data_IF_794090199071
#
_entry.id   IF_794090199071
#
_cell.length_a   1.000
_cell.length_b   1.000
_cell.length_c   1.000
_cell.angle_alpha   90.00
_cell.angle_beta   90.00
_cell.angle_gamma   90.00
#
_symmetry.space_group_name_H-M   'P 1'
#
loop_
_entity.id
_entity.type
_entity.pdbx_description
1 polymer ?
#
# COMPACT_ATOMS: atom_id res chain seq x y z
N UNK A 1 -9.49 -6.58 -17.07
CA UNK A 1 -10.38 -5.95 -16.87
C UNK A 1 -10.17 -5.10 -15.49
N UNK A 2 -9.84 -5.88 -14.45
CA UNK A 2 -9.31 -4.95 -12.93
C UNK A 2 -8.46 -3.84 -12.90
N UNK A 3 -7.64 -4.34 -13.92
CA UNK A 3 -6.56 -3.49 -13.38
C UNK A 3 -6.60 -2.08 -14.92
N UNK A 4 -7.25 -2.40 -15.96
CA UNK A 4 -7.62 -1.81 -16.82
C UNK A 4 -8.14 -0.67 -16.72
N UNK A 5 -9.83 -1.30 -16.08
CA UNK A 5 -10.63 -0.03 -15.74
C UNK A 5 -10.22 1.07 -14.67
N UNK A 6 -9.26 1.04 -13.86
CA UNK A 6 -9.17 1.88 -12.90
C UNK A 6 -8.32 2.96 -13.68
N UNK A 7 -7.22 2.51 -14.61
CA UNK A 7 -6.51 3.23 -15.13
C UNK A 7 -7.09 4.57 -16.43
N UNK A 8 -8.29 3.50 -17.07
CA UNK A 8 -8.68 4.51 -17.63
C UNK A 8 -9.94 5.49 -17.11
N UNK A 9 -10.63 4.90 -16.17
CA UNK A 9 -11.31 6.15 -15.54
C UNK A 9 -10.74 7.23 -15.12
N UNK A 10 -9.49 6.31 -14.05
CA UNK A 10 -8.75 7.86 -13.78
C UNK A 10 -7.82 8.51 -14.56
N UNK A 11 -7.19 7.76 -16.15
CA UNK A 11 -7.18 8.77 -17.35
C UNK A 11 -7.97 9.97 -17.43
N UNK A 12 -9.32 9.40 -17.89
CA UNK A 12 -10.34 10.47 -18.21
C UNK A 12 -10.57 10.91 -16.87
N UNK A 13 -11.07 10.94 -15.77
CA UNK A 13 -11.31 12.07 -14.21
C UNK A 13 -10.34 13.00 -14.22
N UNK A 14 -8.94 12.37 -14.24
CA UNK A 14 -7.81 13.57 -14.19
C UNK A 14 -7.03 14.38 -15.18
N UNK A 15 -7.27 14.08 -16.08
CA UNK A 15 -6.08 14.47 -17.58
C UNK A 15 -8.00 15.22 -18.26
N UNK A 16 -9.09 14.86 -18.25
CA UNK A 16 -10.05 15.17 -19.32
C UNK A 16 -11.02 15.62 -18.82
N UNK A 17 -11.31 15.97 -17.32
CA UNK A 17 -12.06 16.87 -16.43
C UNK A 17 -11.95 17.98 -16.58
N UNK A 18 -12.87 18.73 -17.10
CA UNK A 18 -12.54 20.39 -16.87
C UNK A 18 -12.13 20.48 -15.36
N UNK A 19 -11.25 21.37 -15.15
CA UNK A 19 -10.57 22.03 -14.09
C UNK A 19 -10.62 23.82 -14.56
N UNK A 20 -10.99 24.61 -13.54
CA UNK A 20 -11.46 25.87 -13.87
C UNK A 20 -9.72 26.72 -13.08
N UNK A 21 -9.25 25.85 -12.57
CA UNK A 21 -7.73 26.38 -11.96
C UNK A 21 -8.14 27.09 -10.52
N UNK A 22 -9.25 27.06 -9.83
CA UNK A 22 -9.31 27.79 -8.79
C UNK A 22 -9.64 27.04 -7.19
N UNK A 23 -9.42 25.34 -7.55
CA UNK A 23 -9.08 24.65 -6.57
C UNK A 23 -7.41 24.14 -6.06
N UNK A 24 -6.59 25.36 -6.47
CA UNK A 24 -5.29 24.62 -6.48
C UNK A 24 -4.47 26.09 -5.29
N UNK A 25 -4.88 25.04 -4.40
CA UNK A 25 -4.32 25.84 -3.20
C UNK A 25 -3.04 25.26 -2.82
N UNK A 26 -2.03 26.16 -2.84
CA UNK A 26 -0.71 25.91 -2.93
C UNK A 26 0.14 25.81 -1.13
N UNK A 27 -0.79 26.33 -0.55
CA UNK A 27 -0.80 26.53 1.06
C UNK A 27 -0.94 24.99 1.70
N UNK A 28 -1.78 24.17 1.11
CA UNK A 28 -2.00 22.53 1.21
C UNK A 28 -0.58 21.69 1.42
N UNK A 29 -0.98 20.83 2.39
CA UNK A 29 0.36 19.22 1.62
C UNK A 29 0.34 18.86 0.17
N UNK A 30 -0.85 18.63 -0.49
CA UNK A 30 -0.86 18.37 -1.53
C UNK A 30 -1.36 19.48 -2.25
N UNK A 31 -0.70 19.50 -3.53
CA UNK A 31 -0.36 21.36 -4.59
C UNK A 31 -2.14 20.85 -4.87
N UNK A 32 -3.16 21.32 -4.11
CA UNK A 32 -4.32 20.97 -4.37
C UNK A 32 -5.36 20.65 -3.69
N UNK A 33 -6.13 21.11 -3.51
CA UNK A 33 -7.14 21.35 -1.96
C UNK A 33 -7.90 19.01 -2.58
N UNK A 34 -8.50 18.82 -3.31
CA UNK A 34 -9.46 17.44 -4.14
C UNK A 34 -9.01 17.65 -5.90
N UNK A 35 -9.07 16.54 -6.26
CA UNK A 35 -9.12 16.24 -7.55
C UNK A 35 -10.46 16.90 -8.38
N UNK A 36 -10.58 17.98 -9.39
CA UNK A 36 -11.59 18.48 -9.98
C UNK A 36 -13.01 17.86 -10.04
N UNK A 37 -12.77 16.46 -10.42
CA UNK A 37 -14.41 15.62 -10.56
C UNK A 37 -14.63 15.88 -9.12
N UNK A 38 -14.22 15.27 -8.25
CA UNK A 38 -14.30 15.37 -6.84
C UNK A 38 -14.81 16.64 -6.71
N UNK A 39 -14.84 17.89 -6.52
CA UNK A 39 -15.14 18.70 -5.88
C UNK A 39 -16.68 19.10 -6.95
N UNK A 40 -16.66 19.62 -8.35
CA UNK A 40 -17.46 19.80 -9.55
C UNK A 40 -18.59 18.58 -9.67
N UNK A 41 -18.43 17.48 -9.24
CA UNK A 41 -19.02 16.61 -9.39
C UNK A 41 -19.08 15.00 -8.14
N UNK A 42 -20.14 16.11 -7.76
CA UNK A 42 -20.46 15.06 -6.44
C UNK A 42 -21.02 13.49 -6.55
N UNK A 43 -21.75 12.98 -7.92
CA UNK A 43 -22.09 11.90 -7.73
C UNK A 43 -21.02 11.08 -8.43
N UNK A 44 -19.67 11.36 -9.11
CA UNK A 44 -18.60 10.75 -9.63
C UNK A 44 -17.90 10.84 -8.34
N UNK A 45 -17.66 12.00 -7.56
CA UNK A 45 -16.97 11.61 -6.58
C UNK A 45 -17.28 10.52 -5.38
N UNK A 46 -18.96 10.29 -5.43
CA UNK A 46 -19.64 9.50 -4.28
C UNK A 46 -19.36 8.04 -5.22
N UNK A 47 -19.24 8.07 -5.91
CA UNK A 47 -19.32 6.69 -6.99
C UNK A 47 -17.48 6.06 -6.73
N UNK A 48 -16.64 7.09 -6.89
CA UNK A 48 -15.16 6.95 -6.79
C UNK A 48 -14.82 6.32 -5.61
N UNK A 49 -15.58 7.14 -4.31
CA UNK A 49 -15.27 6.84 -3.10
C UNK A 49 -15.79 5.41 -2.85
N UNK A 50 -17.49 5.63 -2.82
CA UNK A 50 -17.98 4.21 -2.43
C UNK A 50 -17.51 2.74 -3.68
N UNK A 51 -17.72 3.07 -4.87
CA UNK A 51 -17.80 1.58 -5.57
C UNK A 51 -16.02 1.63 -5.81
N UNK A 52 -14.91 2.53 -6.19
CA UNK A 52 -13.59 2.20 -6.51
C UNK A 52 -12.57 1.86 -5.15
N UNK A 53 -13.24 2.82 -3.90
CA UNK A 53 -12.18 2.76 -2.51
C UNK A 53 -13.53 1.71 -1.83
N UNK A 54 -14.51 2.28 -1.25
CA UNK A 54 -15.31 0.71 -0.38
C UNK A 54 -15.62 0.09 -0.59
N UNK A 55 -15.89 -0.68 -2.53
CA UNK A 55 -16.09 -1.92 -2.51
C UNK A 55 -14.64 -2.99 -2.44
N UNK A 56 -13.69 -2.18 -2.62
CA UNK A 56 -12.53 -3.15 -2.60
C UNK A 56 -12.05 -3.44 -1.00
N UNK A 57 -11.99 -2.43 -0.17
CA UNK A 57 -12.12 -2.33 1.31
C UNK A 57 -12.87 -3.29 2.09
N UNK A 58 -14.37 -3.52 1.58
CA UNK A 58 -15.50 -4.16 2.00
C UNK A 58 -14.96 -5.98 1.95
N UNK A 59 -14.53 -6.22 0.29
CA UNK A 59 -13.60 -7.59 -0.06
C UNK A 59 -12.87 -8.05 0.45
N UNK A 60 -11.91 -6.80 1.29
CA UNK A 60 -10.89 -6.83 1.92
C UNK A 60 -10.70 -7.61 3.07
N UNK A 61 -12.06 -7.17 3.64
CA UNK A 61 -12.65 -7.27 5.04
C UNK A 61 -12.93 -8.82 5.25
N UNK A 62 -13.89 -9.46 4.13
CA UNK A 62 -14.34 -10.76 4.28
C UNK A 62 -13.60 -11.30 3.61
N UNK A 63 -12.42 -11.11 3.24
CA UNK A 63 -11.09 -11.91 2.35
C UNK A 63 -10.40 -12.46 4.18
N UNK A 64 -10.01 -11.31 4.83
CA UNK A 64 -9.56 -11.43 6.00
C UNK A 64 -9.91 -12.49 6.59
N UNK A 65 -11.40 -12.18 7.13
CA UNK A 65 -12.41 -13.11 7.82
C UNK A 65 -12.03 -14.44 7.57
N UNK A 66 -12.10 -14.86 6.07
CA UNK A 66 -11.93 -15.96 5.48
C UNK A 66 -10.45 -16.69 5.62
N UNK A 67 -9.80 -15.96 5.52
CA UNK A 67 -8.13 -16.38 5.88
C UNK A 67 -7.76 -16.75 7.17
N UNK A 68 -8.72 -16.25 8.42
CA UNK A 68 -8.60 -16.38 9.79
C UNK A 68 -9.21 -17.72 9.84
N UNK A 69 -10.62 -17.77 9.29
CA UNK A 69 -10.93 -19.35 9.88
C UNK A 69 -10.50 -20.35 8.99
N UNK A 70 -9.72 -20.42 7.49
CA UNK A 70 -9.52 -21.47 6.62
C UNK A 70 -8.11 -21.46 7.32
N UNK A 71 -7.21 -20.75 8.30
CA UNK A 71 -5.95 -20.72 9.21
C UNK A 71 -6.59 -21.75 10.04
N UNK A 72 -7.47 -21.37 10.63
CA UNK A 72 -7.90 -22.28 12.15
C UNK A 72 -7.99 -24.00 11.92
N UNK A 73 -8.88 -23.38 10.64
CA UNK A 73 -9.71 -25.21 9.84
C UNK A 73 -7.90 -26.07 9.85
N UNK A 74 -7.10 -25.27 8.91
CA UNK A 74 -6.14 -26.19 8.35
C UNK A 74 -4.89 -26.22 9.52
N UNK A 75 -5.26 -25.29 10.02
CA UNK A 75 -4.42 -25.90 11.47
C UNK A 75 -5.00 -27.04 12.39
N UNK A 76 -5.88 -27.22 12.40
CA UNK A 76 -7.22 -28.58 13.35
C UNK A 76 -6.52 -29.74 11.82
N UNK A 77 -6.93 -29.40 10.68
CA UNK A 77 -6.90 -30.80 9.72
C UNK A 77 -5.49 -31.33 9.47
N UNK A 78 -4.57 -30.46 9.19
CA UNK A 78 -3.03 -31.03 8.83
C UNK A 78 -1.60 -30.73 9.91
N UNK A 79 -2.14 -32.24 10.64
CA UNK A 79 -1.03 -32.12 11.65
C UNK A 79 0.49 -32.24 10.66
N UNK A 80 0.80 -31.67 9.38
CA UNK A 80 2.05 -31.65 8.46
C UNK A 80 2.87 -31.08 8.80
N UNK A 81 4.03 -30.53 9.18
CA UNK A 81 5.01 -29.50 9.90
C UNK A 81 5.64 -28.74 8.23
N UNK A 82 5.74 -29.23 6.98
CA UNK A 82 6.63 -29.15 6.19
C UNK A 82 6.37 -27.74 5.20
N UNK A 83 5.05 -27.92 4.55
CA UNK A 83 4.39 -26.94 3.74
C UNK A 83 3.94 -26.13 4.21
N UNK A 84 3.50 -26.18 5.58
CA UNK A 84 2.92 -25.35 6.82
C UNK A 84 3.16 -24.07 6.71
N UNK A 85 4.57 -24.30 7.30
CA UNK A 85 5.49 -23.08 7.10
C UNK A 85 5.46 -22.15 5.91
N UNK A 86 5.62 -22.47 4.89
CA UNK A 86 5.57 -21.35 3.79
C UNK A 86 4.13 -20.88 3.19
N UNK A 87 2.82 -21.70 3.26
CA UNK A 87 1.78 -21.10 3.34
C UNK A 87 1.00 -20.34 4.14
N UNK A 88 1.81 -20.63 5.65
CA UNK A 88 1.32 -19.51 6.90
C UNK A 88 2.24 -18.47 6.92
N UNK A 89 3.11 -18.46 5.85
CA UNK A 89 3.75 -17.25 5.72
C UNK A 89 3.13 -16.64 4.92
N UNK A 90 2.79 -16.74 3.79
CA UNK A 90 2.02 -16.14 2.26
C UNK A 90 0.66 -15.29 3.58
N UNK A 91 0.11 -16.50 4.09
CA UNK A 91 -1.13 -15.71 4.63
C UNK A 91 -0.99 -15.01 5.74
N UNK A 92 0.04 -14.66 6.17
CA UNK A 92 0.27 -13.98 7.68
C UNK A 92 1.10 -12.33 6.78
N UNK A 93 1.92 -12.76 5.58
CA UNK A 93 2.36 -11.60 4.75
C UNK A 93 1.02 -10.66 4.02
N UNK A 94 -0.53 -11.65 3.30
CA UNK A 94 -1.58 -11.14 2.95
C UNK A 94 -2.16 -10.65 4.46
N UNK A 95 -2.34 -11.12 5.15
CA UNK A 95 -2.98 -10.74 6.69
C UNK A 95 -2.66 -9.03 6.97
N UNK A 96 -1.11 -9.16 7.09
CA UNK A 96 -0.75 -7.42 7.75
C UNK A 96 -1.17 -6.41 6.38
N UNK A 97 -0.69 -7.06 5.47
CA UNK A 97 -1.38 -5.74 3.97
C UNK A 97 -2.39 -5.36 4.47
N UNK A 98 -3.36 -6.72 4.15
CA UNK A 98 -4.54 -6.08 4.23
C UNK A 98 -5.75 -5.73 5.43
N UNK A 99 -4.44 -5.60 6.92
CA UNK A 99 -5.08 -5.42 7.95
C UNK A 99 -4.34 -3.40 7.75
N UNK A 100 -3.07 -3.26 7.55
CA UNK A 100 -2.79 -2.23 7.29
C UNK A 100 -3.69 -1.43 6.59
N UNK A 101 -3.89 -1.82 5.13
CA UNK A 101 -5.22 -1.04 4.36
C UNK A 101 -6.20 -0.87 5.17
N UNK A 102 -6.80 -1.89 5.65
CA UNK A 102 -8.19 -1.78 6.60
C UNK A 102 -7.83 -0.58 7.52
N UNK A 103 -6.35 -0.81 8.32
CA UNK A 103 -6.59 0.26 9.46
C UNK A 103 -6.56 1.65 9.15
N UNK A 104 -5.89 1.75 7.49
CA UNK A 104 -5.43 2.96 7.38
C UNK A 104 -6.92 3.85 6.52
N UNK A 105 -7.85 2.91 5.98
CA UNK A 105 -9.26 3.06 5.29
C UNK A 105 -10.31 3.52 6.55
N UNK A 106 -10.34 2.77 7.61
CA UNK A 106 -10.94 2.49 8.49
C UNK A 106 -11.51 4.54 9.17
N UNK A 107 -10.76 4.87 9.60
CA UNK A 107 -10.82 6.70 9.89
C UNK A 107 -12.16 7.17 8.78
N UNK A 108 -11.52 7.29 7.50
CA UNK A 108 -12.01 7.94 6.17
C UNK A 108 -13.70 7.09 5.83
N UNK A 109 -13.67 5.47 5.60
CA UNK A 109 -14.97 5.17 5.71
C UNK A 109 -15.92 5.97 6.84
N UNK A 110 -15.48 5.60 8.34
CA UNK A 110 -16.61 5.76 9.36
C UNK A 110 -17.15 7.09 8.96
N UNK A 111 -16.20 8.19 9.02
CA UNK A 111 -16.16 9.74 8.78
C UNK A 111 -17.87 9.78 7.65
N UNK A 112 -16.95 9.54 6.29
CA UNK A 112 -17.70 9.09 5.13
C UNK A 112 -19.07 8.75 5.31
N UNK A 113 -19.29 7.64 5.74
CA UNK A 113 -20.94 6.77 6.38
C UNK A 113 -21.44 7.87 7.40
N UNK A 114 -20.91 8.28 8.14
CA UNK A 114 -21.61 9.50 9.16
C UNK A 114 -22.50 10.84 8.44
N UNK A 115 -20.97 11.45 7.15
CA UNK A 115 -21.66 12.25 6.57
C UNK A 115 -22.95 11.74 5.45
N UNK A 116 -22.52 10.51 5.12
CA UNK A 116 -24.20 10.47 4.18
C UNK A 116 -25.30 10.55 5.04
N UNK A 117 -25.30 9.42 6.21
CA UNK A 117 -26.56 9.30 7.08
C UNK A 117 -27.05 10.54 7.63
N UNK A 118 -26.69 12.16 7.91
CA UNK A 118 -27.03 13.28 7.87
C UNK A 118 -26.15 14.18 8.36
N UNK A 119 -24.91 14.24 8.87
CA UNK A 119 -23.95 15.37 8.89
C UNK A 119 -23.06 15.12 8.16
N UNK A 120 -23.53 16.27 7.16
CA UNK A 120 -22.86 16.20 5.63
C UNK A 120 -21.67 16.95 6.06
N UNK A 121 -21.11 18.00 7.16
CA UNK A 121 -19.91 19.04 7.46
C UNK A 121 -19.55 18.20 8.59
N UNK A 122 -19.94 16.65 9.17
CA UNK A 122 -18.38 16.22 10.03
C UNK A 122 -17.51 15.85 9.93
N UNK A 123 -16.22 16.81 10.54
CA UNK A 123 -15.19 16.10 10.44
C UNK A 123 -14.47 16.35 8.95
N UNK A 124 -15.27 17.03 8.16
CA UNK A 124 -15.05 17.33 6.55
C UNK A 124 -13.61 17.71 6.27
N UNK A 125 -13.03 19.05 6.92
CA UNK A 125 -12.24 19.30 7.16
C UNK A 125 -10.90 18.26 7.24
N UNK A 126 -10.98 17.86 8.61
CA UNK A 126 -9.92 16.49 9.29
C UNK A 126 -9.87 15.77 8.16
N UNK A 127 -11.41 14.89 7.61
CA UNK A 127 -11.07 13.81 6.20
C UNK A 127 -9.93 14.34 5.36
N UNK A 128 -10.55 15.56 4.76
CA UNK A 128 -9.54 15.46 3.42
C UNK A 128 -8.20 16.06 4.13
N UNK A 129 -7.92 16.47 5.19
CA UNK A 129 -6.30 16.83 5.41
C UNK A 129 -5.69 15.97 6.15
N UNK A 130 -6.22 14.83 6.26
CA UNK A 130 -5.76 13.35 7.48
C UNK A 130 -6.12 12.17 7.27
N UNK A 131 -7.26 12.18 7.18
CA UNK A 131 -7.86 10.87 6.73
C UNK A 131 -7.65 9.83 5.54
N UNK A 132 -7.85 11.23 4.52
CA UNK A 132 -7.57 10.20 3.09
C UNK A 132 -5.59 10.36 2.79
N UNK A 133 -5.06 11.09 3.32
CA UNK A 133 -3.51 11.31 3.90
C UNK A 133 -3.05 9.59 4.17
N UNK A 134 -3.88 9.63 5.44
CA UNK A 134 -3.73 8.03 5.75
C UNK A 134 -3.36 6.94 5.34
N UNK A 135 -3.53 7.08 4.09
CA UNK A 135 -3.32 5.80 3.09
C UNK A 135 -1.69 5.67 2.48
N UNK A 136 -0.89 7.20 3.07
CA UNK A 136 0.15 7.06 2.49
C UNK A 136 1.01 6.32 3.45
N UNK A 137 0.57 6.23 4.51
CA UNK A 137 1.12 5.14 5.13
C UNK A 137 1.45 3.72 4.38
N UNK A 138 0.25 2.98 4.43
CA UNK A 138 0.39 2.02 3.76
C UNK A 138 1.58 1.54 2.46
N UNK A 139 1.70 3.09 1.74
CA UNK A 139 2.39 3.23 0.77
C UNK A 139 3.85 2.89 1.09
N UNK A 140 4.05 3.71 2.58
CA UNK A 140 5.51 3.56 3.21
C UNK A 140 5.84 2.24 3.86
N UNK A 141 4.96 1.52 4.17
CA UNK A 141 5.24 0.17 5.13
C UNK A 141 4.89 -0.92 4.11
N UNK A 142 4.59 -0.84 3.16
CA UNK A 142 4.07 -2.16 1.99
C UNK A 142 5.91 -2.15 1.80
N UNK A 143 6.89 -1.72 1.50
CA UNK A 143 8.03 -2.37 1.05
C UNK A 143 8.44 -3.36 2.73
N UNK A 144 8.76 -2.69 3.46
CA UNK A 144 9.08 -3.29 4.89
C UNK A 144 8.24 -4.63 5.40
N UNK A 145 6.86 -4.75 4.84
CA UNK A 145 6.31 -5.45 5.29
C UNK A 145 6.64 -6.81 3.85
N UNK A 146 6.58 -6.16 2.46
CA UNK A 146 7.09 -7.56 1.78
C UNK A 146 8.96 -8.09 1.89
N UNK A 147 9.56 -6.93 2.16
CA UNK A 147 11.22 -7.39 2.65
C UNK A 147 11.49 -8.43 3.97
N UNK A 148 10.28 -7.96 4.76
CA UNK A 148 10.60 -8.70 5.82
C UNK A 148 10.02 -10.51 6.28
N UNK A 149 8.63 -10.66 5.39
CA UNK A 149 8.14 -11.43 4.76
C UNK A 149 8.80 -12.25 3.74
N UNK A 150 9.44 -11.81 3.32
CA UNK A 150 10.04 -12.60 2.05
C UNK A 150 11.15 -13.20 2.20
N UNK A 151 11.55 -14.73 2.80
CA UNK A 151 12.84 -15.12 3.22
C UNK A 151 13.76 -15.11 1.76
N UNK A 152 13.51 -15.28 0.72
CA UNK A 152 14.20 -15.52 -0.66
C UNK A 152 14.77 -14.02 -0.98
N UNK A 153 14.28 -13.21 -0.53
CA UNK A 153 14.67 -11.82 -0.65
C UNK A 153 15.47 -11.31 -0.05
N UNK A 154 15.60 -11.43 1.27
CA UNK A 154 16.98 -11.84 2.34
C UNK A 154 17.96 -12.15 1.93
N UNK A 155 17.48 -13.44 1.42
CA UNK A 155 18.58 -14.53 1.14
C UNK A 155 19.17 -14.09 0.12
N UNK A 156 18.77 -13.62 -0.80
CA UNK A 156 19.48 -12.59 -2.25
C UNK A 156 20.13 -11.47 -1.54
N UNK A 157 19.59 -10.37 -0.20
CA UNK A 157 20.44 -8.90 -0.31
C UNK A 157 21.39 -9.69 0.46
N UNK A 158 21.23 -10.50 1.09
CA UNK A 158 22.53 -11.30 1.81
C UNK A 158 23.94 -12.39 0.61
N UNK A 159 23.27 -12.21 -0.43
CA UNK A 159 24.04 -12.84 -0.96
C UNK A 159 24.56 -12.10 -2.04
N UNK A 160 24.25 -10.94 -2.09
CA UNK A 160 24.59 -9.81 -2.61
C UNK A 160 25.87 -8.81 -1.95
N UNK A 161 24.95 -8.75 -0.72
CA UNK A 161 25.96 -7.99 0.13
C UNK A 161 27.70 -9.16 0.50
N UNK A 162 27.72 -10.20 0.22
CA UNK A 162 28.61 -10.88 0.26
C UNK A 162 29.23 -11.10 -0.63
N UNK A 163 28.71 -10.93 -1.85
CA UNK A 163 29.56 -10.86 -3.24
C UNK A 163 30.48 -9.68 -3.66
N UNK A 164 29.53 -8.64 -2.53
CA UNK A 164 29.77 -6.85 -3.05
C UNK A 164 30.98 -7.15 -1.83
N UNK A 165 31.37 -7.52 -0.83
CA UNK A 165 32.34 -7.72 0.15
C UNK A 165 33.66 -8.48 -0.35
N UNK A 166 33.11 -9.62 -0.98
CA UNK A 166 34.64 -10.47 -1.32
C UNK A 166 34.88 -9.45 -2.83
N UNK A 167 34.17 -8.49 -3.76
CA UNK A 167 34.70 -7.41 -4.72
C UNK A 167 35.86 -6.23 -3.99
N UNK A 168 34.83 -5.72 -2.64
CA UNK A 168 36.07 -5.15 -2.23
C UNK A 168 37.42 -5.62 -1.34
N UNK A 169 37.21 -6.78 -1.23
CA UNK A 169 38.41 -7.36 -0.99
C UNK A 169 39.37 -7.81 -1.51
N UNK A 170 39.07 -8.32 -3.05
CA UNK A 170 40.08 -7.92 -4.38
C UNK A 170 40.98 -6.76 -4.10
N UNK A 171 40.28 -5.88 -4.31
CA UNK A 171 40.00 -4.29 -4.70
C UNK A 171 41.42 -4.00 -3.92
N UNK A 172 41.13 -4.16 -2.61
CA UNK A 172 41.72 -3.50 -1.59
C UNK A 172 43.64 -4.65 -1.48
N UNK A 173 43.37 -5.70 -2.03
CA UNK A 173 44.59 -6.57 -2.56
C UNK A 173 45.56 -6.22 -3.84
N UNK A 174 44.73 -5.67 -4.32
CA UNK A 174 45.55 -5.21 -5.88
C UNK A 174 46.37 -4.17 -5.68
N UNK A 175 45.70 -3.15 -4.51
CA UNK A 175 46.08 -1.96 -4.35
C UNK A 175 47.74 -2.17 -2.91
N UNK A 176 47.56 -3.20 -2.87
CA UNK A 176 49.00 -3.33 -1.91
C UNK A 176 50.22 -4.37 -2.46
N UNK A 177 49.95 -5.17 -3.52
CA UNK A 177 50.71 -5.71 -4.46
C UNK A 177 51.21 -4.99 -5.68
N UNK A 178 50.57 -3.82 -5.93
CA UNK A 178 51.72 -2.88 -6.70
C UNK A 178 52.55 -2.00 -6.16
N UNK A 179 52.67 -1.59 -4.80
CA UNK A 179 53.30 -0.90 -3.82
C UNK A 179 54.63 -1.69 -3.58
N UNK A 180 54.81 -3.67 -3.53
CA UNK A 180 55.74 -3.74 -3.12
C UNK A 180 56.82 -4.16 -4.51
N UNK A 181 56.22 -3.72 -5.54
CA UNK A 181 56.87 -4.29 -6.86
C UNK A 181 57.81 -2.68 -7.50
N UNK A 182 57.96 -1.72 -6.59
CA UNK A 182 58.44 -0.96 -6.88
C UNK A 182 59.20 -0.17 -5.76
N UNK A 183 59.91 -1.35 -4.55
CA UNK A 183 61.12 -0.75 -4.00
C UNK A 183 61.99 -2.38 -4.53
#
# INVERSE_FOLDING_TARGET
>A
FCLTYPIIFYFFAIILYPCDGTQWDYTNNLCGFADCYLLFNKVLGTFDWAINNGLPMVINALANIMLIVRVVQQKRRQQRPVTWKQQRRMTVQLFCISSLYLAAWSPSLIVGVVQILGFPTFLAAVQTDYFLDLIYIVCLFLPWICIGLLPELLVWIKVLSHCQQRHNAVGTVITRTQLHTLQ
#
